data_IF_987169068976
#
_entry.id   IF_987169068976
#
_cell.length_a   1.000
_cell.length_b   1.000
_cell.length_c   1.000
_cell.angle_alpha   90.00
_cell.angle_beta   90.00
_cell.angle_gamma   90.00
#
_symmetry.space_group_name_H-M   'P 1'
#
loop_
_entity.id
_entity.type
_entity.pdbx_description
1 polymer ?
#
# COMPACT_ATOMS: atom_id res chain seq x y z
N UNK A 1 45.45 -33.61 -64.40
CA UNK A 1 45.55 -33.35 -63.37
C UNK A 1 44.09 -34.26 -62.40
N UNK A 2 44.14 -35.09 -61.95
CA UNK A 2 42.83 -35.42 -61.61
C UNK A 2 42.50 -34.69 -60.17
N UNK A 3 41.30 -34.49 -60.12
CA UNK A 3 40.99 -33.58 -59.23
C UNK A 3 40.83 -34.32 -57.80
N UNK A 4 41.57 -34.05 -56.98
CA UNK A 4 41.36 -35.06 -55.72
C UNK A 4 40.44 -34.35 -55.09
N UNK A 5 39.30 -35.36 -54.59
CA UNK A 5 38.12 -35.30 -53.97
C UNK A 5 38.35 -34.80 -52.88
N UNK A 6 37.35 -33.55 -53.11
CA UNK A 6 37.49 -32.93 -51.55
C UNK A 6 36.98 -33.96 -50.43
N UNK A 7 37.98 -34.17 -49.24
CA UNK A 7 37.51 -35.08 -47.80
C UNK A 7 35.98 -34.44 -47.31
N UNK A 8 34.93 -34.97 -47.30
CA UNK A 8 34.02 -34.86 -46.85
C UNK A 8 33.80 -34.32 -44.94
N UNK A 9 34.35 -33.72 -44.80
CA UNK A 9 34.41 -33.37 -43.41
C UNK A 9 33.41 -33.13 -42.52
N UNK A 10 33.24 -34.58 -42.02
CA UNK A 10 32.16 -35.46 -40.87
C UNK A 10 32.35 -34.79 -39.52
N UNK A 11 31.35 -34.24 -39.10
CA UNK A 11 31.45 -33.41 -37.28
C UNK A 11 30.67 -34.69 -36.80
N UNK A 12 30.99 -34.68 -35.35
CA UNK A 12 30.20 -35.72 -34.55
C UNK A 12 28.71 -35.05 -34.34
N UNK A 13 28.18 -35.98 -33.71
CA UNK A 13 26.52 -34.56 -32.69
C UNK A 13 27.15 -34.38 -32.06
N UNK A 14 28.34 -34.89 -30.92
CA UNK A 14 28.30 -34.14 -29.46
C UNK A 14 29.39 -33.24 -30.18
N UNK A 15 30.30 -33.08 -30.86
CA UNK A 15 30.82 -31.49 -31.50
C UNK A 15 29.84 -30.57 -31.69
N UNK A 16 28.47 -30.84 -32.81
CA UNK A 16 27.60 -29.87 -32.93
C UNK A 16 27.06 -29.24 -32.06
N UNK A 17 26.70 -29.88 -30.79
CA UNK A 17 25.87 -29.82 -29.60
C UNK A 17 27.09 -28.70 -29.21
N UNK A 18 27.93 -29.11 -28.34
CA UNK A 18 29.07 -27.93 -28.21
C UNK A 18 29.08 -27.07 -28.87
N UNK A 19 28.96 -27.06 -30.19
CA UNK A 19 29.19 -25.58 -31.11
C UNK A 19 27.98 -24.79 -30.75
N UNK A 20 26.13 -25.24 -30.80
CA UNK A 20 25.09 -24.66 -30.61
C UNK A 20 25.22 -24.32 -29.16
N UNK A 21 26.04 -24.62 -28.15
CA UNK A 21 26.19 -24.19 -26.46
C UNK A 21 26.57 -22.95 -26.49
N UNK A 22 27.59 -22.55 -27.48
CA UNK A 22 27.86 -21.37 -28.03
C UNK A 22 26.90 -20.31 -28.03
N UNK A 23 25.93 -20.59 -28.49
CA UNK A 23 24.68 -19.73 -28.41
C UNK A 23 23.89 -19.19 -27.28
N UNK A 24 24.75 -17.65 -27.17
CA UNK A 24 24.40 -16.94 -26.21
C UNK A 24 23.24 -15.91 -26.39
N UNK A 25 22.13 -15.82 -25.41
CA UNK A 25 21.37 -14.83 -25.40
C UNK A 25 21.44 -13.65 -24.12
N UNK A 26 21.95 -12.30 -24.09
CA UNK A 26 22.22 -11.50 -23.44
C UNK A 26 20.89 -10.53 -23.16
N UNK A 27 20.48 -10.18 -21.67
CA UNK A 27 19.18 -9.64 -21.30
C UNK A 27 19.94 -7.69 -21.61
N UNK A 28 19.23 -7.01 -22.49
CA UNK A 28 19.71 -5.74 -22.21
C UNK A 28 18.92 -4.69 -21.21
N UNK A 29 19.21 -3.26 -20.95
CA UNK A 29 18.74 -2.64 -20.73
C UNK A 29 17.34 -2.44 -20.55
N UNK A 30 16.89 -2.71 -21.85
CA UNK A 30 15.25 -2.38 -21.97
C UNK A 30 14.81 -3.94 -21.51
N UNK A 31 15.17 -4.32 -20.51
CA UNK A 31 14.71 -5.62 -20.03
C UNK A 31 14.67 -7.11 -21.46
N UNK A 32 14.83 -6.65 -22.37
CA UNK A 32 14.50 -7.56 -23.69
C UNK A 32 15.86 -8.54 -23.93
N UNK A 33 15.10 -9.66 -24.33
CA UNK A 33 16.52 -10.82 -24.77
C UNK A 33 16.73 -10.76 -26.22
N UNK A 34 18.20 -11.03 -26.62
CA UNK A 34 18.63 -10.88 -27.57
C UNK A 34 19.70 -11.89 -27.92
N UNK A 35 20.00 -12.10 -28.81
CA UNK A 35 21.13 -12.85 -29.54
C UNK A 35 22.54 -12.17 -28.99
N UNK A 36 23.56 -12.37 -28.21
CA UNK A 36 24.77 -11.30 -27.91
C UNK A 36 25.47 -11.79 -29.13
N UNK A 37 25.43 -12.51 -29.68
CA UNK A 37 26.26 -12.79 -31.42
C UNK A 37 25.32 -13.61 -32.57
N UNK A 38 25.32 -12.96 -33.56
CA UNK A 38 25.25 -13.58 -34.72
C UNK A 38 25.61 -15.11 -35.08
N UNK A 39 24.47 -15.64 -35.18
CA UNK A 39 25.15 -17.23 -35.31
C UNK A 39 25.99 -17.51 -36.62
N UNK A 40 27.25 -17.74 -35.87
CA UNK A 40 28.01 -18.48 -36.93
C UNK A 40 27.66 -19.35 -38.13
N UNK A 41 28.78 -19.45 -39.36
CA UNK A 41 28.08 -20.05 -40.61
C UNK A 41 27.80 -22.00 -40.14
N UNK A 42 28.80 -21.92 -39.37
CA UNK A 42 28.88 -23.65 -38.79
C UNK A 42 27.39 -23.82 -37.91
N UNK A 43 27.57 -23.08 -36.53
CA UNK A 43 26.13 -22.97 -35.92
C UNK A 43 24.71 -22.95 -36.96
N UNK A 44 24.59 -22.44 -38.24
CA UNK A 44 23.92 -22.46 -39.09
C UNK A 44 23.47 -23.50 -39.94
N UNK A 45 24.67 -24.01 -40.17
CA UNK A 45 24.44 -25.61 -41.03
C UNK A 45 24.10 -26.64 -39.95
N UNK A 46 24.88 -26.60 -39.08
CA UNK A 46 23.83 -27.40 -37.86
C UNK A 46 22.14 -27.02 -37.64
N UNK A 47 22.08 -26.31 -37.19
CA UNK A 47 20.88 -26.27 -36.98
C UNK A 47 19.77 -26.66 -38.30
N UNK A 48 20.23 -26.17 -39.72
CA UNK A 48 19.79 -25.96 -40.72
C UNK A 48 19.71 -28.02 -41.37
N UNK A 49 20.92 -28.65 -40.89
CA UNK A 49 21.04 -30.46 -40.88
C UNK A 49 19.67 -30.64 -39.46
N UNK A 50 19.49 -29.72 -38.80
CA UNK A 50 17.94 -30.27 -38.26
C UNK A 50 16.80 -30.27 -38.44
N UNK A 51 16.90 -29.35 -39.46
CA UNK A 51 15.44 -28.42 -39.81
C UNK A 51 15.03 -27.32 -39.27
N UNK A 52 15.97 -27.05 -38.86
CA UNK A 52 15.88 -25.33 -38.35
C UNK A 52 16.63 -24.56 -38.45
N UNK A 53 16.23 -23.20 -38.05
CA UNK A 53 16.75 -22.01 -38.50
C UNK A 53 17.12 -21.17 -37.59
N UNK A 54 18.32 -20.14 -37.69
CA UNK A 54 18.84 -19.01 -36.50
C UNK A 54 17.47 -17.80 -35.85
N UNK A 55 16.34 -18.31 -37.13
CA UNK A 55 15.30 -17.21 -36.72
C UNK A 55 14.79 -17.58 -35.11
N UNK A 56 14.59 -19.08 -35.00
CA UNK A 56 13.95 -20.33 -33.84
C UNK A 56 14.53 -19.23 -32.23
N UNK A 57 15.56 -19.41 -32.46
CA UNK A 57 16.34 -18.44 -31.14
C UNK A 57 16.05 -16.91 -31.13
N UNK A 58 15.29 -16.08 -31.83
CA UNK A 58 14.83 -14.51 -32.17
C UNK A 58 13.57 -14.60 -31.69
N UNK A 59 13.14 -16.16 -32.10
CA UNK A 59 11.67 -16.53 -31.38
C UNK A 59 11.65 -16.48 -30.21
N UNK A 60 12.26 -17.39 -29.67
CA UNK A 60 12.68 -17.76 -28.40
C UNK A 60 12.75 -16.31 -27.43
N UNK A 61 13.73 -15.51 -27.85
CA UNK A 61 14.00 -14.22 -27.24
C UNK A 61 12.88 -13.41 -27.06
N UNK A 62 11.73 -13.22 -28.05
CA UNK A 62 11.19 -12.65 -28.36
C UNK A 62 9.94 -13.02 -27.13
N UNK A 63 9.66 -14.61 -27.38
CA UNK A 63 9.00 -14.86 -25.86
C UNK A 63 9.19 -14.92 -24.80
N UNK A 64 10.61 -15.26 -24.23
CA UNK A 64 10.44 -14.77 -22.80
C UNK A 64 10.36 -13.25 -22.65
N UNK A 65 10.96 -12.63 -23.46
CA UNK A 65 10.57 -11.29 -23.50
C UNK A 65 9.56 -10.70 -23.41
N UNK A 66 8.31 -10.95 -23.99
CA UNK A 66 6.72 -11.24 -23.47
C UNK A 66 6.56 -10.87 -22.06
N UNK A 67 6.79 -12.65 -21.75
CA UNK A 67 6.64 -13.36 -20.83
C UNK A 67 6.93 -12.51 -19.63
N UNK A 68 8.19 -11.84 -19.59
CA UNK A 68 8.97 -11.02 -18.29
C UNK A 68 8.07 -9.38 -17.96
N UNK A 69 7.72 -8.91 -19.61
CA UNK A 69 6.83 -8.01 -19.36
C UNK A 69 5.58 -8.14 -19.17
N UNK A 70 4.65 -9.04 -19.20
CA UNK A 70 3.49 -9.50 -18.82
C UNK A 70 4.09 -9.81 -17.04
N UNK A 71 4.50 -10.32 -16.24
CA UNK A 71 5.02 -10.77 -15.24
C UNK A 71 5.00 -9.63 -14.18
N UNK A 72 5.89 -8.36 -14.96
CA UNK A 72 6.12 -7.02 -14.56
C UNK A 72 4.67 -5.89 -13.94
N UNK A 73 4.03 -5.99 -15.45
CA UNK A 73 2.40 -5.86 -15.44
C UNK A 73 1.65 -6.23 -14.33
N UNK A 74 1.62 -7.18 -14.24
CA UNK A 74 0.60 -7.91 -13.37
C UNK A 74 1.23 -7.68 -12.07
N UNK A 75 2.64 -7.46 -11.87
CA UNK A 75 3.84 -7.38 -10.25
C UNK A 75 2.61 -5.66 -10.09
N UNK A 76 2.60 -4.72 -11.06
CA UNK A 76 2.42 -3.59 -11.25
C UNK A 76 0.96 -3.16 -11.08
N UNK A 77 0.17 -3.90 -11.30
CA UNK A 77 -1.68 -3.77 -11.39
C UNK A 77 -2.18 -4.34 -10.15
N UNK A 78 -1.09 -5.85 -9.33
CA UNK A 78 -1.45 -5.97 -7.90
C UNK A 78 -1.30 -5.16 -6.82
N UNK A 79 0.31 -4.37 -7.10
CA UNK A 79 0.68 -3.16 -6.00
C UNK A 79 -0.93 -2.61 -5.85
N UNK A 80 -1.02 -1.79 -7.33
CA UNK A 80 -1.98 -0.54 -7.11
C UNK A 80 -3.37 -0.92 -6.20
N UNK A 81 -3.95 -2.10 -7.24
CA UNK A 81 -5.19 -2.85 -6.33
C UNK A 81 -4.86 -2.69 -5.19
N UNK A 82 -3.42 -2.80 -4.60
CA UNK A 82 -3.63 -3.49 -2.56
C UNK A 82 -3.38 -1.99 -2.25
N UNK A 83 -2.56 -0.72 -2.76
CA UNK A 83 -2.98 0.26 -2.16
C UNK A 83 -4.26 0.77 -2.58
N UNK A 84 -5.25 0.75 -3.63
CA UNK A 84 -6.61 1.04 -3.76
C UNK A 84 -7.36 0.82 -2.29
N UNK A 85 -6.91 -0.82 -2.26
CA UNK A 85 -7.87 -1.35 -0.80
C UNK A 85 -7.53 -0.94 0.49
N UNK A 86 -5.90 -0.45 0.64
CA UNK A 86 -6.09 -0.03 1.87
C UNK A 86 -6.55 1.31 1.69
N UNK A 87 -6.63 2.39 0.72
CA UNK A 87 -6.98 3.73 0.56
C UNK A 87 -8.33 3.77 0.98
N UNK A 88 -9.34 2.65 0.58
CA UNK A 88 -10.68 2.40 0.74
C UNK A 88 -10.54 2.10 2.27
N UNK A 89 -9.93 1.28 3.09
CA UNK A 89 -9.90 1.32 4.42
C UNK A 89 -9.74 2.01 5.19
N UNK A 90 -8.53 3.16 4.90
CA UNK A 90 -8.29 4.02 5.73
C UNK A 90 -9.94 5.35 5.60
N UNK A 91 -10.21 4.90 4.38
CA UNK A 91 -11.35 6.10 3.67
C UNK A 91 -12.86 5.65 5.29
N UNK A 92 -13.11 4.28 5.10
CA UNK A 92 -13.96 4.13 5.70
C UNK A 92 -13.75 4.07 7.48
N UNK A 93 -12.83 4.19 7.93
CA UNK A 93 -12.19 4.19 9.27
C UNK A 93 -11.78 5.86 9.74
N UNK A 94 -11.81 6.48 8.97
CA UNK A 94 -11.57 8.28 8.86
C UNK A 94 -13.60 8.72 9.09
N UNK A 95 -14.68 7.59 8.23
CA UNK A 95 -16.14 8.63 8.15
C UNK A 95 -16.01 7.55 10.09
N UNK A 96 -15.65 6.56 10.50
CA UNK A 96 -15.97 6.19 11.45
C UNK A 96 -15.58 7.23 12.70
N UNK A 97 -14.73 7.32 12.57
CA UNK A 97 -14.41 8.27 13.90
C UNK A 97 -14.74 10.17 13.53
N UNK A 98 -15.26 9.90 12.47
CA UNK A 98 -15.63 11.34 12.13
C UNK A 98 -17.32 11.08 12.92
N UNK A 99 -18.42 10.25 12.36
CA UNK A 99 -19.70 10.09 13.12
C UNK A 99 -19.34 9.65 14.27
N UNK A 100 -18.20 8.56 14.97
CA UNK A 100 -18.47 8.70 16.29
C UNK A 100 -18.06 10.03 17.61
N UNK A 101 -17.37 10.94 16.49
CA UNK A 101 -16.51 12.45 17.04
C UNK A 101 -18.34 13.32 17.22
N UNK A 102 -19.26 13.21 16.31
CA UNK A 102 -20.72 13.80 16.25
C UNK A 102 -21.25 13.23 16.95
N UNK A 103 -21.44 12.00 17.38
CA UNK A 103 -22.25 11.88 18.48
C UNK A 103 -21.77 11.70 19.95
N UNK A 104 -20.77 11.72 20.48
CA UNK A 104 -19.89 12.67 21.54
C UNK A 104 -20.34 13.69 21.37
N UNK A 105 -20.31 14.85 20.16
CA UNK A 105 -19.81 16.04 20.92
C UNK A 105 -21.98 16.34 21.14
N UNK A 106 -22.85 15.95 20.38
CA UNK A 106 -23.99 15.85 20.76
C UNK A 106 -24.85 15.47 22.21
N UNK A 107 -24.01 14.01 22.76
CA UNK A 107 -23.75 13.26 23.87
C UNK A 107 -23.61 14.53 24.77
N UNK A 108 -22.23 15.30 24.50
CA UNK A 108 -21.88 16.51 25.74
C UNK A 108 -22.99 17.71 25.53
N UNK A 109 -23.19 18.29 24.33
CA UNK A 109 -24.10 19.31 24.27
C UNK A 109 -25.63 19.10 25.53
N UNK A 110 -25.69 17.75 25.65
CA UNK A 110 -27.09 17.43 25.84
C UNK A 110 -26.99 17.02 27.42
N UNK A 111 -25.63 16.76 28.29
CA UNK A 111 -25.22 16.52 29.68
C UNK A 111 -25.01 18.41 29.79
N UNK A 112 -24.38 18.86 29.32
CA UNK A 112 -24.70 20.24 29.92
C UNK A 112 -25.77 20.82 30.09
N UNK A 113 -26.78 20.81 29.06
CA UNK A 113 -28.10 21.18 28.99
C UNK A 113 -28.85 20.65 30.66
N UNK A 114 -28.58 19.89 31.10
CA UNK A 114 -28.85 18.95 31.92
C UNK A 114 -28.14 19.42 33.63
N UNK A 115 -27.27 19.86 33.75
CA UNK A 115 -26.33 20.23 34.35
C UNK A 115 -26.80 21.67 34.39
N UNK A 116 -27.21 22.78 33.15
CA UNK A 116 -27.40 24.19 33.79
C UNK A 116 -28.60 24.02 34.07
N UNK A 117 -29.56 23.08 34.04
CA UNK A 117 -31.39 22.86 34.30
C UNK A 117 -31.17 22.55 35.97
N UNK A 118 -30.14 21.56 36.37
CA UNK A 118 -29.94 20.76 37.45
C UNK A 118 -29.30 22.29 38.86
N UNK A 119 -28.33 23.15 38.05
CA UNK A 119 -27.44 24.34 38.75
C UNK A 119 -28.96 25.79 39.27
N UNK A 120 -29.56 25.58 38.16
CA UNK A 120 -31.03 26.66 38.49
C UNK A 120 -31.79 25.96 39.58
N UNK A 121 -32.52 24.44 39.00
CA UNK A 121 -32.93 24.50 40.48
C UNK A 121 -32.54 24.67 41.45
N UNK A 122 -31.19 24.10 41.96
CA UNK A 122 -30.46 24.36 43.15
C UNK A 122 -30.62 25.55 43.83
N UNK A 123 -30.40 26.22 42.84
CA UNK A 123 -30.36 28.06 42.99
C UNK A 123 -32.09 28.52 43.32
N UNK A 124 -32.91 27.83 42.70
CA UNK A 124 -34.46 28.03 43.33
C UNK A 124 -34.50 27.90 44.52
N UNK A 125 -34.16 26.91 45.37
CA UNK A 125 -34.59 25.54 46.07
C UNK A 125 -33.93 26.50 47.44
N UNK A 126 -32.51 27.07 47.01
CA UNK A 126 -31.80 27.65 48.15
C UNK A 126 -32.30 28.97 48.73
N UNK A 127 -33.07 29.34 47.15
CA UNK A 127 -33.79 31.54 47.43
C UNK A 127 -35.10 30.55 48.31
N UNK A 128 -35.74 29.57 48.00
CA UNK A 128 -36.84 29.62 48.76
C UNK A 128 -36.92 29.01 50.25
N UNK A 129 -35.72 28.39 50.32
CA UNK A 129 -35.65 27.89 52.17
C UNK A 129 -34.43 29.56 52.63
N UNK A 130 -33.82 30.12 52.27
CA UNK A 130 -33.89 31.43 52.58
C UNK A 130 -35.32 32.35 52.98
N UNK A 131 -36.01 32.50 51.81
CA UNK A 131 -36.72 32.96 52.02
C UNK A 131 -38.12 32.94 53.34
N UNK A 132 -38.03 31.40 53.75
CA UNK A 132 -38.79 30.94 54.17
C UNK A 132 -37.95 30.99 55.47
N UNK A 133 -37.20 31.30 55.94
CA UNK A 133 -35.70 31.51 56.79
C UNK A 133 -36.57 32.37 57.60
N UNK A 134 -36.92 32.92 58.83
CA UNK A 134 -37.61 34.06 59.61
C UNK A 134 -36.76 34.70 60.07
N UNK A 135 -35.18 34.52 59.66
CA UNK A 135 -33.88 35.54 60.27
C UNK A 135 -33.71 36.71 59.88
N UNK A 136 -33.57 37.92 60.63
CA UNK A 136 -33.88 38.68 59.75
C UNK A 136 -32.03 39.27 59.93
N UNK A 137 -32.63 40.27 59.43
CA UNK A 137 -30.92 41.09 58.25
C UNK A 137 -29.82 41.30 59.52
N UNK A 138 -30.36 41.79 60.37
CA UNK A 138 -29.60 42.06 61.38
C UNK A 138 -28.79 40.44 62.20
N UNK A 139 -30.08 39.69 62.69
CA UNK A 139 -29.16 38.27 63.02
C UNK A 139 -27.57 37.61 61.68
N UNK A 140 -27.99 37.79 60.34
CA UNK A 140 -27.69 37.44 59.28
C UNK A 140 -26.25 38.77 59.37
N UNK A 141 -26.12 39.55 59.80
CA UNK A 141 -25.11 40.64 59.94
C UNK A 141 -24.67 39.84 61.31
N UNK A 142 -25.05 39.38 62.51
CA UNK A 142 -24.21 39.26 63.50
C UNK A 142 -23.44 38.27 63.54
N UNK A 143 -24.20 37.26 62.47
CA UNK A 143 -23.40 35.57 61.91
C UNK A 143 -22.18 35.48 61.46
N UNK A 144 -22.00 36.89 60.36
CA UNK A 144 -20.99 37.20 59.19
C UNK A 144 -19.60 38.56 59.96
N UNK A 145 -20.24 39.06 61.12
CA UNK A 145 -19.37 39.68 62.30
C UNK A 145 -18.97 39.34 62.69
N UNK A 146 -19.16 38.35 63.48
CA UNK A 146 -18.53 37.57 64.30
C UNK A 146 -17.63 36.40 63.98
N UNK A 147 -17.68 35.87 62.47
CA UNK A 147 -16.89 34.72 62.23
C UNK A 147 -15.75 35.79 61.40
N UNK A 148 -15.82 36.64 60.98
CA UNK A 148 -14.48 37.76 60.88
C UNK A 148 -13.59 38.65 61.77
N UNK A 149 -14.39 37.82 63.27
CA UNK A 149 -13.17 38.23 64.93
C UNK A 149 -13.16 37.22 65.14
N UNK A 150 -13.05 35.96 64.50
CA UNK A 150 -12.08 34.80 64.56
C UNK A 150 -11.29 34.12 64.08
N UNK A 151 -11.35 35.11 63.36
CA UNK A 151 -10.02 34.47 62.18
C UNK A 151 -8.54 35.16 62.33
N UNK A 152 -8.21 36.44 63.28
CA UNK A 152 -7.31 36.74 64.04
C UNK A 152 -6.67 35.74 65.37
#
# INVERSE_FOLDING_TARGET
MRKLDKRTNFMTVQAALKELEKIEMVRLTDNKYRLDHAAKATQKIILKAFGMDASIIKHYAEEISIKLEEAKKMGRTRKNEFSDTIEQQIEKAQIKVVKSKAAYESSVSSLQVLLDKRDAVRKDELWKEILKSEKTYEEILRYIKVDNLTEE
#
